data_IF_244707650082
#
_entry.id   IF_244707650082
#
_cell.length_a   1.000
_cell.length_b   1.000
_cell.length_c   1.000
_cell.angle_alpha   90.00
_cell.angle_beta   90.00
_cell.angle_gamma   90.00
#
_symmetry.space_group_name_H-M   'P 1'
#
loop_
_entity.id
_entity.type
_entity.pdbx_description
1 polymer ?
#
# COMPACT_ATOMS: atom_id res chain seq x y z
N UNK A 1 -5.33 -21.93 2.40
CA UNK A 1 -4.61 -21.51 3.51
C UNK A 1 -3.14 -21.03 2.54
N UNK A 2 -2.81 -20.13 3.19
CA UNK A 2 -1.82 -18.95 3.07
C UNK A 2 -0.50 -20.03 3.22
N UNK A 3 0.62 -19.92 3.05
CA UNK A 3 2.10 -20.74 3.28
C UNK A 3 2.25 -20.39 4.67
N UNK A 4 2.83 -20.79 5.55
CA UNK A 4 2.77 -20.68 7.12
C UNK A 4 4.72 -20.61 6.84
N UNK A 5 4.88 -19.55 7.43
CA UNK A 5 6.58 -19.73 7.97
C UNK A 5 7.45 -19.73 9.11
N UNK A 6 8.23 -20.05 9.65
CA UNK A 6 8.48 -19.09 11.13
C UNK A 6 9.74 -18.17 10.93
N UNK A 7 9.41 -16.89 11.58
CA UNK A 7 10.46 -15.91 11.57
C UNK A 7 11.82 -16.36 12.11
N UNK A 8 13.12 -16.17 11.61
CA UNK A 8 14.27 -17.08 12.38
C UNK A 8 15.04 -15.79 12.75
N UNK A 9 14.53 -14.62 12.10
CA UNK A 9 15.91 -13.14 11.82
C UNK A 9 14.55 -11.85 11.59
N UNK A 10 15.09 -10.66 12.87
CA UNK A 10 14.57 -9.55 12.78
C UNK A 10 15.24 -8.63 12.36
N UNK A 11 15.36 -8.55 10.74
CA UNK A 11 16.79 -7.81 10.25
C UNK A 11 16.81 -5.99 10.28
N UNK A 12 15.24 -5.36 10.27
CA UNK A 12 15.18 -4.21 10.30
C UNK A 12 13.84 -3.49 10.32
N UNK A 13 13.47 -2.43 11.28
CA UNK A 13 12.46 -1.67 10.94
C UNK A 13 12.39 -1.24 9.75
N UNK A 14 11.10 -1.11 9.28
CA UNK A 14 10.88 -0.10 8.00
C UNK A 14 10.19 1.24 8.33
N UNK A 15 10.48 2.61 8.60
CA UNK A 15 10.24 3.56 8.88
C UNK A 15 8.96 4.12 8.01
N UNK A 16 7.90 3.53 7.82
CA UNK A 16 6.70 4.06 6.70
C UNK A 16 5.59 3.84 7.74
N UNK A 17 5.13 5.35 7.56
CA UNK A 17 3.82 5.09 8.40
C UNK A 17 3.99 4.83 9.83
N UNK A 18 2.78 4.53 10.30
CA UNK A 18 2.25 4.31 12.04
C UNK A 18 2.57 3.12 12.29
N UNK A 19 2.64 1.91 11.37
CA UNK A 19 2.55 0.69 11.46
C UNK A 19 3.91 0.22 11.71
N UNK A 20 4.41 0.36 11.90
CA UNK A 20 5.96 0.11 11.64
C UNK A 20 6.73 -1.52 11.29
N UNK A 21 6.09 -1.97 9.96
CA UNK A 21 6.26 -2.85 10.01
C UNK A 21 8.05 -3.36 9.72
N UNK A 22 8.28 -4.57 9.47
CA UNK A 22 9.34 -4.98 9.61
C UNK A 22 9.83 -5.42 8.62
N UNK A 23 11.05 -6.04 8.35
CA UNK A 23 12.08 -7.41 7.40
C UNK A 23 12.63 -8.70 8.18
N UNK A 24 12.30 -9.57 8.26
CA UNK A 24 12.18 -10.75 8.93
C UNK A 24 13.07 -11.78 7.72
N UNK A 25 13.79 -12.64 8.63
CA UNK A 25 14.15 -13.64 7.39
C UNK A 25 13.29 -14.66 7.92
N UNK A 26 12.83 -16.28 7.36
CA UNK A 26 12.16 -16.86 7.50
C UNK A 26 12.76 -18.36 6.98
N UNK A 27 12.53 -19.29 8.21
CA UNK A 27 12.58 -20.82 8.09
C UNK A 27 12.77 -21.51 6.57
N UNK A 28 12.11 -21.29 5.64
CA UNK A 28 12.33 -21.05 4.18
C UNK A 28 12.87 -20.39 3.30
N UNK A 29 14.34 -20.00 4.20
CA UNK A 29 14.94 -19.08 3.63
C UNK A 29 14.48 -17.59 2.94
N UNK A 30 13.20 -17.58 3.10
CA UNK A 30 12.74 -16.50 2.10
C UNK A 30 13.06 -14.87 3.36
N UNK A 31 12.65 -13.90 2.71
CA UNK A 31 12.47 -12.58 3.17
C UNK A 31 11.37 -11.83 3.32
N UNK A 32 10.93 -11.02 4.13
CA UNK A 32 9.72 -11.05 4.16
C UNK A 32 9.40 -9.21 4.82
N UNK A 33 8.16 -9.03 4.53
CA UNK A 33 7.84 -7.43 5.36
C UNK A 33 6.92 -7.92 6.18
N UNK A 34 7.20 -8.15 7.35
CA UNK A 34 6.17 -8.07 8.59
C UNK A 34 5.66 -7.23 8.92
N UNK A 35 4.04 -7.22 8.70
CA UNK A 35 2.78 -6.73 9.23
C UNK A 35 2.53 -7.00 10.96
N UNK A 36 2.54 -6.39 12.11
CA UNK A 36 2.64 -6.44 13.32
C UNK A 36 0.89 -6.62 13.50
N UNK A 37 0.29 -7.56 14.55
CA UNK A 37 -0.86 -7.86 14.77
C UNK A 37 -1.12 -6.67 16.09
N UNK A 38 0.02 -6.88 16.71
CA UNK A 38 0.45 -5.56 17.83
C UNK A 38 0.33 -3.93 17.48
N UNK A 39 0.48 -3.70 15.49
CA UNK A 39 0.25 -2.61 15.44
C UNK A 39 -0.93 -1.94 16.09
N UNK A 40 -0.97 -0.65 16.21
CA UNK A 40 -2.38 0.53 16.05
C UNK A 40 -3.57 0.58 14.97
N UNK A 41 -2.65 -0.22 14.03
CA UNK A 41 -3.77 -0.41 13.02
C UNK A 41 -4.81 -1.38 12.94
N UNK A 42 -4.39 -2.70 14.23
CA UNK A 42 -5.13 -3.49 14.65
C UNK A 42 -5.28 -4.93 13.26
N UNK A 43 -5.68 -5.93 13.84
CA UNK A 43 -5.83 -7.31 12.86
C UNK A 43 -6.65 -7.07 11.68
N UNK A 44 -7.67 -5.78 11.64
CA UNK A 44 -8.95 -5.19 10.39
C UNK A 44 -7.49 -5.21 9.36
N UNK A 45 -6.75 -4.54 9.68
CA UNK A 45 -5.44 -4.11 8.06
C UNK A 45 -4.81 -5.14 7.83
N UNK A 46 -4.72 -6.29 8.85
CA UNK A 46 -3.78 -7.32 8.20
C UNK A 46 -5.03 -8.31 7.32
N UNK A 47 -6.65 -8.11 8.04
CA UNK A 47 -7.82 -8.76 6.88
C UNK A 47 -7.64 -8.14 5.58
N UNK A 48 -7.62 -6.51 5.42
CA UNK A 48 -7.79 -5.72 4.27
C UNK A 48 -6.40 -6.28 3.44
N UNK A 49 -5.35 -6.25 4.24
CA UNK A 49 -3.93 -7.16 3.16
C UNK A 49 -4.42 -7.92 2.70
N UNK A 50 -4.59 -9.12 3.29
CA UNK A 50 -5.43 -10.60 2.90
C UNK A 50 -6.34 -10.70 1.61
N UNK A 51 -7.22 -9.71 1.91
CA UNK A 51 -8.60 -9.91 0.85
C UNK A 51 -8.02 -9.02 0.06
N UNK A 52 -7.57 -7.66 -0.39
CA UNK A 52 -7.47 -6.92 -1.77
C UNK A 52 -6.31 -7.58 -2.20
N UNK A 53 -4.67 -8.25 -1.34
CA UNK A 53 -4.00 -8.46 -1.97
C UNK A 53 -4.12 -9.89 -2.76
N UNK A 54 -4.94 -10.90 -2.23
CA UNK A 54 -5.64 -11.80 -3.04
C UNK A 54 -5.96 -11.94 -3.86
N UNK A 55 -7.24 -10.81 -3.68
CA UNK A 55 -7.77 -10.22 -4.92
C UNK A 55 -7.36 -10.04 -6.35
N UNK A 56 -6.23 -9.06 -5.70
CA UNK A 56 -5.63 -8.42 -6.52
C UNK A 56 -4.57 -9.23 -7.86
N UNK A 57 -4.44 -10.28 -7.36
CA UNK A 57 -3.61 -11.41 -7.76
C UNK A 57 -4.13 -12.48 -8.54
N UNK A 58 -5.46 -12.66 -8.30
CA UNK A 58 -6.41 -13.58 -8.61
C UNK A 58 -7.13 -12.63 -9.89
N UNK A 59 -7.11 -11.64 -10.14
CA UNK A 59 -7.60 -10.36 -10.98
C UNK A 59 -6.67 -10.17 -11.64
N UNK A 60 -5.43 -10.54 -11.59
CA UNK A 60 -4.21 -10.80 -12.29
C UNK A 60 -3.27 -9.64 -11.98
N UNK A 61 -3.48 -8.61 -11.42
CA UNK A 61 -2.75 -7.64 -10.57
C UNK A 61 -1.66 -8.08 -10.00
N UNK A 62 -0.61 -7.47 -10.02
CA UNK A 62 0.67 -7.62 -9.17
C UNK A 62 0.75 -7.07 -7.98
N UNK A 63 1.35 -7.71 -6.73
CA UNK A 63 0.75 -7.84 -5.51
C UNK A 63 2.06 -8.99 -4.74
N UNK A 64 2.83 -8.91 -3.54
CA UNK A 64 4.21 -9.65 -3.24
C UNK A 64 3.02 -10.98 -2.95
N UNK A 65 3.74 -11.98 -3.02
CA UNK A 65 3.06 -13.03 -2.47
C UNK A 65 2.75 -12.66 -0.86
N UNK A 66 1.72 -13.71 -0.09
CA UNK A 66 1.48 -13.11 1.51
C UNK A 66 1.30 -14.46 2.28
N UNK A 67 2.12 -14.52 3.19
CA UNK A 67 2.46 -15.92 4.02
C UNK A 67 2.03 -15.35 5.85
N UNK A 68 1.83 -16.24 6.24
CA UNK A 68 1.27 -16.55 7.73
C UNK A 68 2.60 -16.97 8.72
N UNK A 69 2.85 -15.91 9.22
CA UNK A 69 4.52 -15.85 9.81
C UNK A 69 4.60 -15.69 11.40
N UNK A 70 4.32 -17.32 11.59
CA UNK A 70 4.87 -17.06 13.31
C UNK A 70 6.10 -16.30 14.10
N UNK A 71 6.08 -15.42 14.53
CA UNK A 71 7.14 -13.92 15.39
C UNK A 71 7.27 -15.04 17.09
N UNK A 72 8.48 -14.74 16.87
CA UNK A 72 8.64 -14.79 18.75
C UNK A 72 9.93 -13.74 19.01
N UNK A 73 9.00 -12.47 19.71
CA UNK A 73 10.05 -11.56 19.89
C UNK A 73 11.59 -11.74 20.05
N UNK A 74 11.65 -12.74 20.51
CA UNK A 74 13.26 -13.16 20.81
C UNK A 74 14.58 -12.82 19.32
N UNK A 75 13.86 -13.58 18.30
CA UNK A 75 14.48 -13.03 17.13
C UNK A 75 14.69 -11.51 16.68
N UNK A 76 14.29 -10.79 17.77
CA UNK A 76 14.56 -8.71 17.86
C UNK A 76 15.13 -8.55 18.99
N UNK A 77 15.39 -9.15 19.77
CA UNK A 77 16.04 -8.93 21.18
C UNK A 77 16.93 -7.74 21.27
N UNK A 78 17.84 -7.59 19.81
CA UNK A 78 18.66 -6.53 19.77
C UNK A 78 18.00 -5.07 19.09
N UNK A 79 16.70 -4.85 19.27
CA UNK A 79 15.78 -3.82 18.56
C UNK A 79 16.37 -2.61 19.46
N UNK A 80 17.42 -1.32 18.85
CA UNK A 80 17.50 -0.64 20.14
C UNK A 80 15.91 0.84 20.84
N UNK A 81 14.85 0.37 19.59
CA UNK A 81 14.06 1.79 20.02
C UNK A 81 13.24 0.71 21.00
N UNK A 82 12.48 1.21 21.86
CA UNK A 82 11.42 0.73 23.22
C UNK A 82 10.00 0.74 22.40
N UNK A 83 9.85 1.80 21.65
CA UNK A 83 8.63 1.67 21.20
C UNK A 83 8.11 0.54 20.44
N UNK A 84 9.35 -0.02 19.02
CA UNK A 84 9.22 -1.08 18.69
C UNK A 84 9.32 -2.22 19.21
N UNK A 85 10.30 -2.70 20.29
CA UNK A 85 10.42 -3.72 21.12
C UNK A 85 8.95 -3.70 21.82
N UNK A 86 7.91 -2.71 22.48
CA UNK A 86 7.06 -2.86 22.68
C UNK A 86 5.75 -3.49 21.77
N UNK A 87 6.22 -2.93 20.60
CA UNK A 87 5.39 -3.31 19.69
C UNK A 87 5.39 -4.82 19.04
N UNK A 88 6.88 -5.03 18.64
CA UNK A 88 6.98 -6.57 18.60
C UNK A 88 6.72 -7.23 19.99
N UNK A 89 7.09 -7.28 21.22
CA UNK A 89 6.02 -7.87 22.12
C UNK A 89 4.89 -8.09 22.18
N UNK A 90 3.94 -7.10 21.53
CA UNK A 90 2.88 -7.17 21.96
C UNK A 90 2.30 -8.24 20.65
N UNK A 91 3.20 -8.56 19.65
CA UNK A 91 3.19 -9.51 18.77
C UNK A 91 3.69 -10.62 18.53
N UNK A 92 3.63 -11.02 19.47
CA UNK A 92 4.29 -12.82 19.74
C UNK A 92 2.91 -13.33 19.14
N UNK A 93 3.49 -14.52 18.40
CA UNK A 93 2.70 -15.05 17.56
C UNK A 93 2.14 -14.85 16.01
N UNK A 94 1.21 -15.61 15.71
CA UNK A 94 0.80 -15.14 14.16
C UNK A 94 0.59 -13.89 13.78
N UNK A 95 1.45 -13.55 12.53
CA UNK A 95 1.79 -11.97 11.64
C UNK A 95 1.51 -12.47 10.35
N UNK A 96 1.37 -11.64 10.01
CA UNK A 96 0.87 -11.58 8.09
C UNK A 96 2.31 -10.52 7.60
N UNK A 97 3.33 -11.81 6.70
CA UNK A 97 4.39 -11.36 5.97
C UNK A 97 3.77 -11.57 4.51
N UNK A 98 4.67 -10.57 4.37
CA UNK A 98 4.70 -10.25 2.57
C UNK A 98 5.66 -10.10 1.92
N UNK A 99 6.06 -10.60 1.09
CA UNK A 99 7.47 -11.15 -0.13
C UNK A 99 8.38 -9.60 0.12
N UNK A 100 9.92 -9.54 0.69
CA UNK A 100 10.15 -8.36 0.13
C UNK A 100 10.68 -8.78 -1.37
N UNK A 101 10.40 -7.64 -2.01
CA UNK A 101 11.07 -7.50 -3.09
C UNK A 101 11.96 -6.74 -2.72
N UNK A 102 13.14 -7.35 -3.44
CA UNK A 102 14.76 -6.89 -3.08
C UNK A 102 14.80 -5.88 -4.78
N UNK A 103 15.60 -4.09 -4.39
CA UNK A 103 15.73 -3.39 -5.08
C UNK A 103 14.54 -2.48 -5.57
N UNK A 104 13.03 -2.99 -5.19
CA UNK A 104 12.08 -2.10 -5.56
C UNK A 104 11.79 -0.86 -5.16
N UNK A 105 11.23 0.07 -5.90
CA UNK A 105 11.50 1.29 -5.06
C UNK A 105 10.15 1.98 -5.42
N UNK A 106 9.60 2.61 -4.49
CA UNK A 106 8.32 3.30 -4.42
C UNK A 106 8.27 3.95 -5.38
N UNK A 107 6.54 4.59 -5.79
CA UNK A 107 6.29 5.11 -7.19
C UNK A 107 5.87 6.21 -6.77
N UNK A 108 6.91 7.08 -6.18
CA UNK A 108 7.28 8.53 -5.95
C UNK A 108 6.35 9.24 -6.95
N UNK A 109 6.64 10.77 -6.38
CA UNK A 109 5.56 11.63 -7.80
C UNK A 109 6.81 11.80 -8.88
N UNK A 110 7.88 11.88 -8.15
CA UNK A 110 9.23 12.07 -9.31
C UNK A 110 9.62 10.77 -10.29
N UNK A 111 8.95 10.03 -9.87
CA UNK A 111 9.24 8.03 -10.55
C UNK A 111 7.65 8.30 -11.20
N UNK A 112 6.61 8.80 -11.36
CA UNK A 112 5.36 8.98 -11.56
C UNK A 112 5.77 9.85 -13.07
N UNK A 113 6.41 10.47 -12.90
CA UNK A 113 6.86 12.01 -14.04
C UNK A 113 7.32 11.33 -15.05
N UNK A 114 8.58 10.10 -14.74
CA UNK A 114 8.77 9.22 -16.15
C UNK A 114 8.72 8.02 -16.41
N UNK A 115 8.00 7.24 -15.62
CA UNK A 115 7.42 5.99 -15.66
C UNK A 115 6.24 5.76 -16.15
N UNK A 116 6.09 5.05 -17.63
CA UNK A 116 4.54 4.59 -18.39
C UNK A 116 3.92 3.76 -17.50
N UNK A 117 2.92 4.47 -17.48
CA UNK A 117 1.86 3.35 -16.90
C UNK A 117 0.49 3.40 -17.80
N UNK A 118 0.07 2.21 -18.65
CA UNK A 118 -0.77 2.01 -19.60
C UNK A 118 -2.39 2.33 -18.86
N UNK A 119 -3.20 3.00 -19.87
CA UNK A 119 -4.01 3.35 -19.55
C UNK A 119 -5.13 2.50 -19.01
N UNK A 120 -4.82 1.10 -19.46
CA UNK A 120 -6.12 -0.09 -18.58
C UNK A 120 -5.35 -0.59 -17.77
N UNK A 121 -3.29 -0.78 -17.57
CA UNK A 121 -3.25 -1.05 -16.33
C UNK A 121 -3.67 0.10 -15.03
N UNK A 122 -3.76 1.26 -15.36
CA UNK A 122 -4.30 1.83 -14.35
C UNK A 122 -5.28 2.02 -14.07
N UNK A 123 -6.70 1.64 -15.15
CA UNK A 123 -7.80 1.67 -14.73
C UNK A 123 -8.29 0.81 -14.16
N UNK A 124 -7.14 -0.60 -14.06
CA UNK A 124 -7.42 -1.93 -13.29
C UNK A 124 -6.91 -1.79 -12.01
N UNK A 125 -6.12 -0.99 -11.81
CA UNK A 125 -5.59 -0.36 -10.22
C UNK A 125 -6.63 0.35 -9.59
N UNK A 126 -7.09 1.22 -10.22
CA UNK A 126 -7.76 2.09 -10.03
C UNK A 126 -9.26 1.93 -9.22
N UNK A 127 -10.00 0.97 -10.16
CA UNK A 127 -10.99 0.30 -10.05
C UNK A 127 -10.56 -1.03 -8.82
N UNK A 128 -10.00 -1.72 -9.12
CA UNK A 128 -9.50 -2.52 -7.74
C UNK A 128 -9.57 -1.86 -6.38
N UNK A 129 -9.19 -0.54 -6.52
CA UNK A 129 -9.29 0.28 -4.85
C UNK A 129 -10.66 1.33 -5.12
N UNK A 130 -11.41 0.97 -6.09
CA UNK A 130 -12.77 1.73 -5.99
C UNK A 130 -13.73 0.05 -5.62
N UNK A 131 -13.73 -0.83 -6.28
CA UNK A 131 -14.27 -2.10 -5.63
C UNK A 131 -14.00 -2.16 -3.79
N UNK A 132 -13.05 -1.64 -3.40
CA UNK A 132 -12.55 -2.31 -2.04
C UNK A 132 -12.43 -1.21 -1.53
N UNK A 133 -12.83 0.01 -1.87
CA UNK A 133 -13.19 1.25 -1.05
C UNK A 133 -11.61 1.77 -0.58
N UNK A 134 -10.68 1.37 -1.16
CA UNK A 134 -9.28 1.73 -0.79
C UNK A 134 -9.31 3.50 -1.45
N UNK A 135 -9.61 4.66 -0.58
CA UNK A 135 -9.31 5.51 -0.81
C UNK A 135 -8.31 6.60 -0.74
N UNK A 136 -6.86 5.88 0.47
CA UNK A 136 -5.66 5.69 0.57
C UNK A 136 -4.60 6.18 -0.36
N UNK A 137 -4.85 5.49 -1.59
CA UNK A 137 -4.14 5.58 -3.00
C UNK A 137 -3.66 6.53 -2.85
N UNK A 138 -3.07 7.58 -2.71
CA UNK A 138 -2.86 8.90 -3.53
C UNK A 138 -1.37 8.93 -3.95
N UNK A 139 -1.49 10.18 -4.66
CA UNK A 139 -0.23 10.76 -5.82
C UNK A 139 0.88 10.99 -4.16
N UNK A 140 0.68 11.25 -3.22
CA UNK A 140 1.58 11.69 -1.72
C UNK A 140 1.68 10.22 -0.92
N UNK A 141 0.94 9.03 -0.62
CA UNK A 141 1.10 7.59 -0.43
C UNK A 141 0.32 6.52 -1.46
N UNK A 142 1.26 6.47 -2.02
CA UNK A 142 1.29 5.96 -3.77
C UNK A 142 0.77 4.44 -2.84
N UNK A 143 1.39 3.62 -2.48
CA UNK A 143 1.56 2.74 -1.68
C UNK A 143 1.35 1.45 -2.93
N UNK A 144 2.46 2.00 -3.94
CA UNK A 144 2.91 1.28 -5.08
C UNK A 144 4.29 1.33 -5.22
N UNK A 145 4.89 0.18 -6.29
CA UNK A 145 6.29 0.13 -6.48
C UNK A 145 6.31 -0.59 -7.51
N UNK A 146 7.66 -0.18 -8.00
CA UNK A 146 8.46 -0.35 -9.36
C UNK A 146 9.92 -1.28 -8.86
N UNK A 147 9.15 -2.47 -9.31
CA UNK A 147 10.32 -4.04 -9.43
C UNK A 147 10.03 -4.72 -10.87
N UNK A 148 11.64 -4.98 -11.59
CA UNK A 148 12.35 -5.75 -10.64
C UNK A 148 13.30 -4.05 -11.64
N UNK A 149 13.70 -3.14 -10.16
CA UNK A 149 15.09 -2.21 -10.80
C UNK A 149 16.40 -2.75 -11.25
N UNK A 150 17.20 -4.27 -11.04
CA UNK A 150 18.07 -4.60 -11.40
C UNK A 150 18.40 -4.44 -12.69
N UNK A 151 17.34 -3.98 -13.66
CA UNK A 151 17.89 -4.08 -15.13
C UNK A 151 17.84 -5.44 -15.48
N UNK A 152 17.16 -6.50 -15.14
CA UNK A 152 17.41 -8.14 -15.27
C UNK A 152 16.28 -8.52 -15.71
N UNK A 153 14.75 -7.71 -15.87
CA UNK A 153 13.91 -7.06 -16.45
C UNK A 153 13.35 -5.94 -16.70
N UNK A 154 11.90 -5.58 -17.43
CA UNK A 154 11.62 -4.56 -17.73
C UNK A 154 10.77 -4.53 -16.46
N UNK A 155 11.11 -3.15 -15.89
CA UNK A 155 10.45 -2.69 -14.40
C UNK A 155 8.77 -2.90 -14.63
N UNK A 156 7.77 -2.99 -13.54
CA UNK A 156 6.32 -3.32 -13.34
C UNK A 156 5.71 -2.64 -12.61
N UNK A 157 4.74 -1.81 -12.42
CA UNK A 157 4.00 -1.56 -11.20
C UNK A 157 3.63 -2.64 -10.44
N UNK A 158 4.09 -2.21 -9.42
CA UNK A 158 3.20 -3.37 -7.62
C UNK A 158 2.42 -2.72 -7.03
N UNK A 159 1.35 -3.17 -6.74
CA UNK A 159 0.55 -2.89 -5.41
C UNK A 159 1.11 -3.28 -3.80
N UNK A 160 1.62 -2.87 -3.23
CA UNK A 160 1.36 -2.98 -1.65
C UNK A 160 0.68 -2.07 -0.85
N UNK A 161 0.05 -2.64 0.71
CA UNK A 161 -0.57 -2.03 1.37
C UNK A 161 -1.65 -1.04 1.47
N UNK A 162 -2.34 -2.55 1.23
CA UNK A 162 -4.27 -2.40 1.54
C UNK A 162 -4.75 -2.12 2.90
N UNK A 163 -3.66 -1.80 3.94
CA UNK A 163 -4.39 -2.14 5.64
C UNK A 163 -5.39 -0.41 5.15
N UNK A 164 -5.38 0.01 4.87
CA UNK A 164 -6.75 1.53 4.69
C UNK A 164 -7.65 0.97 3.73
N UNK A 165 -7.83 0.04 3.06
CA UNK A 165 -9.29 -0.36 2.53
C UNK A 165 -9.90 -1.13 2.72
N UNK A 166 -11.33 -1.39 2.50
CA UNK A 166 -12.11 -2.09 2.71
C UNK A 166 -13.01 -1.29 4.25
N UNK A 167 -12.71 -0.08 4.31
CA UNK A 167 -13.55 0.95 4.77
C UNK A 167 -14.82 0.50 5.43
N UNK A 168 -15.46 0.08 4.97
CA UNK A 168 -16.57 -0.63 5.15
C UNK A 168 -16.88 -1.20 6.84
N UNK A 169 -15.62 -2.25 6.58
CA UNK A 169 -15.74 -2.90 7.87
C UNK A 169 -15.20 -2.85 9.19
N UNK A 170 -15.10 -1.06 9.21
CA UNK A 170 -14.76 -0.54 10.37
C UNK A 170 -16.36 -0.24 10.86
N UNK A 171 -16.89 -0.38 10.20
CA UNK A 171 -18.57 0.07 10.59
C UNK A 171 -19.41 -0.71 9.55
N UNK A 172 -19.68 -1.53 9.43
CA UNK A 172 -21.08 -2.36 9.05
C UNK A 172 -22.28 -1.66 8.95
N UNK A 173 -22.67 -1.07 9.86
CA UNK A 173 -23.89 0.01 9.77
C UNK A 173 -23.78 1.02 8.73
N UNK A 174 -24.77 0.86 7.71
CA UNK A 174 -24.60 1.86 6.50
C UNK A 174 -23.72 1.76 5.92
N UNK A 175 -23.19 0.35 5.63
CA UNK A 175 -22.23 0.03 4.32
C UNK A 175 -23.39 -0.19 3.06
N UNK A 176 -22.95 0.85 2.38
CA UNK A 176 -23.65 1.04 1.13
C UNK A 176 -22.74 0.19 -0.32
N UNK A 177 -23.22 -0.88 -0.42
CA UNK A 177 -22.31 -1.36 -1.65
C UNK A 177 -22.18 -0.34 -2.98
N UNK A 178 -23.30 0.28 -3.16
CA UNK A 178 -23.79 1.31 -4.77
C UNK A 178 -22.65 2.89 -4.59
N UNK A 179 -22.00 2.71 -2.88
CA UNK A 179 -21.55 4.17 -3.00
C UNK A 179 -20.42 4.63 -3.45
N UNK A 180 -20.60 5.67 -4.20
CA UNK A 180 -18.98 6.54 -5.10
C UNK A 180 -18.07 7.25 -3.90
N UNK A 181 -16.97 6.85 -4.23
CA UNK A 181 -15.93 7.40 -3.88
C UNK A 181 -15.32 8.72 -4.18
N UNK A 182 -14.89 9.87 -3.96
CA UNK A 182 -14.00 10.34 -4.62
C UNK A 182 -12.42 9.61 -4.98
N UNK A 183 -11.88 9.64 -6.11
CA UNK A 183 -10.67 9.17 -6.02
C UNK A 183 -9.86 10.23 -7.50
N UNK A 184 -10.36 11.31 -7.70
CA UNK A 184 -9.61 12.53 -8.26
C UNK A 184 -8.18 12.84 -7.95
N UNK A 185 -7.90 12.26 -6.55
CA UNK A 185 -6.33 12.67 -6.36
C UNK A 185 -5.65 11.00 -5.94
N UNK A 186 -6.20 9.92 -7.01
CA UNK A 186 -5.33 8.78 -7.17
C UNK A 186 -4.13 9.07 -7.66
N UNK A 187 -3.07 8.30 -7.34
CA UNK A 187 -1.50 8.21 -7.58
C UNK A 187 -1.73 8.08 -9.23
N UNK A 188 -2.54 7.34 -9.88
CA UNK A 188 -2.42 6.86 -10.74
C UNK A 188 -3.83 7.47 -11.83
N UNK A 189 -4.05 9.19 -11.12
CA UNK A 189 -5.43 9.43 -11.67
C UNK A 189 -4.60 10.56 -13.52
N UNK A 190 -3.54 10.94 -12.96
CA UNK A 190 -2.66 11.55 -14.35
C UNK A 190 -2.21 10.70 -15.22
N UNK A 191 -2.75 9.18 -15.72
CA UNK A 191 -2.09 8.18 -16.57
C UNK A 191 -3.93 8.03 -16.87
N UNK A 192 -4.57 8.88 -17.03
CA UNK A 192 -6.05 8.53 -17.74
C UNK A 192 -6.47 7.39 -17.51
N UNK A 193 -6.77 6.70 -16.86
CA UNK A 193 -7.27 5.14 -16.02
C UNK A 193 -8.66 5.04 -16.86
N UNK A 194 -8.35 3.55 -17.74
CA UNK A 194 -9.38 3.82 -18.68
C UNK A 194 -10.35 2.49 -17.30
N UNK A 195 -11.01 3.05 -16.50
CA UNK A 195 -11.67 2.64 -15.46
C UNK A 195 -13.18 1.81 -16.19
N UNK A 196 -13.52 1.57 -17.17
CA UNK A 196 -14.70 1.12 -17.63
C UNK A 196 -14.20 -0.33 -18.94
N UNK A 197 -13.22 0.00 -19.31
CA UNK A 197 -12.49 -1.34 -19.86
C UNK A 197 -12.37 -2.17 -18.59
N UNK A 198 -11.71 -1.65 -17.84
CA UNK A 198 -11.46 -2.46 -16.18
C UNK A 198 -12.43 -3.50 -16.02
N UNK A 199 -13.83 -2.12 -15.75
CA UNK A 199 -14.86 -2.90 -14.90
C UNK A 199 -15.28 -3.87 -15.83
N UNK A 200 -15.43 -3.62 -17.28
CA UNK A 200 -15.80 -5.20 -18.09
C UNK A 200 -14.95 -6.12 -18.39
N UNK A 201 -13.46 -6.02 -17.99
CA UNK A 201 -12.52 -6.72 -17.70
C UNK A 201 -12.92 -7.80 -15.96
N UNK A 202 -13.05 -7.00 -15.46
CA UNK A 202 -12.56 -7.41 -13.78
C UNK A 202 -13.88 -8.24 -12.82
N UNK A 203 -14.74 -6.87 -13.00
CA UNK A 203 -16.32 -7.24 -12.40
C UNK A 203 -16.82 -8.55 -12.59
N UNK A 204 -17.13 -8.98 -13.79
CA UNK A 204 -17.62 -10.39 -14.39
C UNK A 204 -16.25 -11.51 -13.32
N UNK A 205 -15.33 -11.34 -13.04
CA UNK A 205 -14.24 -12.38 -12.45
C UNK A 205 -14.72 -12.41 -10.90
N UNK A 206 -15.58 -11.24 -10.15
CA UNK A 206 -15.79 -11.39 -8.77
C UNK A 206 -17.02 -12.10 -8.38
N UNK A 207 -16.71 -13.58 -8.52
CA UNK A 207 -17.95 -14.20 -8.44
C UNK A 207 -17.49 -14.64 -6.20
N UNK A 208 -18.94 -15.22 -6.64
CA UNK A 208 -19.09 -15.69 -4.55
C UNK A 208 -17.75 -16.83 -4.51
N UNK A 209 -17.75 -17.58 -5.74
CA UNK A 209 -16.42 -18.63 -5.30
C UNK A 209 -15.46 -17.92 -5.01
N UNK A 210 -14.68 -16.73 -6.16
CA UNK A 210 -13.94 -16.36 -5.90
C UNK A 210 -13.18 -15.35 -4.27
N UNK A 211 -14.66 -14.70 -4.05
CA UNK A 211 -14.55 -14.51 -2.63
C UNK A 211 -14.41 -15.59 -1.54
N UNK A 212 -15.51 -16.03 -1.51
CA UNK A 212 -15.19 -17.16 -0.62
C UNK A 212 -13.90 -18.06 -0.36
N UNK A 213 -13.48 -17.98 -1.65
CA UNK A 213 -11.84 -18.62 -1.72
C UNK A 213 -10.76 -17.57 -1.23
N UNK A 214 -10.87 -16.50 -1.16
CA UNK A 214 -10.11 -15.52 -0.34
C UNK A 214 -10.46 -15.34 0.78
N UNK A 215 -11.74 -15.42 0.96
CA UNK A 215 -12.39 -14.72 2.42
C UNK A 215 -11.66 -16.35 3.22
N UNK A 216 -11.55 -17.55 2.57
CA UNK A 216 -10.92 -18.77 3.46
C UNK A 216 -9.54 -18.61 3.81
N UNK A 217 -8.72 -17.16 3.36
CA UNK A 217 -7.55 -17.59 3.25
C UNK A 217 -7.09 -16.75 4.68
N UNK A 218 -8.18 -15.49 5.09
CA UNK A 218 -8.30 -15.21 6.49
C UNK A 218 -8.16 -16.02 7.67
N UNK A 219 -7.17 -15.72 8.64
CA UNK A 219 -7.32 -16.79 10.20
C UNK A 219 -8.61 -16.23 10.63
N UNK A 220 -9.58 -17.50 11.13
CA UNK A 220 -10.36 -17.16 11.76
C UNK A 220 -10.22 -16.10 13.35
N UNK A 221 -9.03 -16.66 13.63
CA UNK A 221 -8.64 -15.00 15.20
C UNK A 221 -8.83 -13.87 14.31
N UNK A 222 -8.83 -13.42 13.49
CA UNK A 222 -8.65 -12.20 13.32
C UNK A 222 -9.93 -11.48 12.44
N UNK A 223 -11.25 -12.62 12.66
CA UNK A 223 -12.51 -12.29 11.98
C UNK A 223 -13.55 -12.24 13.50
N UNK A 224 -13.10 -12.48 14.09
CA UNK A 224 -14.64 -12.50 15.79
C UNK A 224 -14.65 -11.19 16.08
N UNK A 225 -14.37 -10.15 15.56
CA UNK A 225 -14.33 -8.70 16.50
C UNK A 225 -15.31 -8.16 16.28
N UNK A 226 -16.32 -8.06 15.26
CA UNK A 226 -17.53 -7.56 15.12
C UNK A 226 -18.77 -8.83 15.44
N UNK A 227 -18.00 -10.10 14.60
CA UNK A 227 -19.12 -11.10 14.06
C UNK A 227 -19.06 -12.26 15.19
N UNK A 228 -20.42 -12.95 15.61
CA UNK A 228 -20.20 -13.77 16.54
C UNK A 228 -19.42 -15.22 16.03
N UNK A 229 -19.44 -15.78 14.74
CA UNK A 229 -18.43 -16.85 14.16
C UNK A 229 -17.53 -16.15 12.82
N UNK A 230 -16.34 -16.89 13.10
CA UNK A 230 -15.82 -16.49 11.94
C UNK A 230 -16.72 -16.48 9.99
N UNK A 231 -17.20 -17.22 10.49
CA UNK A 231 -18.48 -17.75 9.00
C UNK A 231 -19.05 -16.72 8.58
N UNK A 232 -19.75 -16.64 9.57
CA UNK A 232 -20.86 -15.08 9.83
C UNK A 232 -19.76 -13.73 9.36
N UNK A 233 -18.79 -13.74 9.60
CA UNK A 233 -17.77 -12.29 9.00
C UNK A 233 -17.42 -12.56 7.80
N UNK A 234 -17.06 -14.11 7.02
CA UNK A 234 -16.87 -14.39 5.90
C UNK A 234 -18.00 -13.97 4.79
N UNK A 235 -19.55 -14.64 5.08
CA UNK A 235 -20.62 -14.40 4.58
C UNK A 235 -20.82 -12.54 4.37
N UNK A 236 -20.71 -12.26 5.83
CA UNK A 236 -20.56 -10.58 5.32
C UNK A 236 -19.59 -9.70 4.44
N UNK A 237 -18.64 -9.99 4.17
CA UNK A 237 -17.61 -9.80 3.62
C UNK A 237 -17.84 -10.19 1.58
N UNK A 238 -18.28 -10.96 1.85
CA UNK A 238 -19.20 -11.93 0.66
C UNK A 238 -20.32 -11.24 0.21
N UNK A 239 -21.05 -11.33 1.10
CA UNK A 239 -22.22 -10.29 0.72
C UNK A 239 -22.20 -8.79 0.00
N UNK A 240 -21.16 -8.46 1.02
CA UNK A 240 -21.51 -6.69 0.54
C UNK A 240 -20.36 -6.77 -0.53
N UNK A 241 -19.16 -7.56 -0.79
CA UNK A 241 -18.46 -7.14 -2.07
C UNK A 241 -19.18 -8.10 -3.55
N UNK A 242 -19.88 -8.79 -3.48
CA UNK A 242 -20.47 -9.47 -4.47
C UNK A 242 -21.94 -8.47 -4.93
N UNK A 243 -22.33 -8.12 -3.70
CA UNK A 243 -23.20 -6.92 -3.81
C UNK A 243 -23.05 -5.36 -4.55
N UNK A 244 -21.60 -5.32 -4.14
CA UNK A 244 -20.62 -4.06 -5.13
C UNK A 244 -20.32 -3.95 -6.22
N UNK A 245 -19.85 -5.30 -6.65
CA UNK A 245 -19.14 -5.99 -8.07
C UNK A 245 -20.21 -5.29 -8.67
N UNK A 246 -21.71 -6.48 -8.51
CA UNK A 246 -23.02 -5.85 -9.20
C UNK A 246 -23.31 -4.50 -9.92
N UNK A 247 -23.00 -3.68 -8.70
CA UNK A 247 -23.38 -1.97 -8.13
C UNK A 247 -22.39 -1.32 -9.34
N UNK A 248 -21.36 -1.90 -9.79
CA UNK A 248 -20.03 -0.72 -10.60
C UNK A 248 -20.56 0.54 -11.28
N UNK A 249 -21.36 0.19 -12.16
CA UNK A 249 -22.41 1.01 -12.93
C UNK A 249 -22.62 2.41 -11.89
N UNK A 250 -22.67 2.36 -10.61
CA UNK A 250 -23.03 3.27 -9.51
C UNK A 250 -21.72 4.08 -9.07
N UNK A 251 -20.55 3.37 -8.88
CA UNK A 251 -19.59 3.53 -8.01
C UNK A 251 -18.43 4.06 -8.49
N UNK A 252 -18.20 3.92 -10.16
CA UNK A 252 -16.93 3.39 -10.77
C UNK A 252 -16.81 4.92 -11.33
N UNK A 253 -15.15 5.11 -10.46
CA UNK A 253 -14.37 6.08 -11.17
C UNK A 253 -14.60 6.79 -12.25
N UNK A 254 -15.23 8.03 -13.27
CA UNK A 254 -14.86 8.11 -14.27
C UNK A 254 -14.12 9.65 -14.32
N UNK A 255 -14.16 10.30 -13.59
CA UNK A 255 -13.81 11.65 -13.66
C UNK A 255 -12.04 11.80 -12.92
N UNK A 256 -11.18 11.86 -13.82
CA UNK A 256 -10.02 12.17 -13.12
C UNK A 256 -9.23 13.71 -13.91
N UNK A 257 -8.95 14.00 -13.46
CA UNK A 257 -7.89 15.30 -13.67
C UNK A 257 -6.56 14.72 -15.12
N UNK A 258 -7.08 15.61 -15.47
CA UNK A 258 -5.93 15.75 -16.81
C UNK A 258 -4.33 15.81 -16.21
N UNK A 259 -3.04 15.76 -17.21
CA UNK A 259 -2.08 16.00 -16.28
C UNK A 259 -1.81 17.46 -16.40
N UNK A 260 -2.37 18.25 -17.11
CA UNK A 260 -2.41 19.86 -17.15
C UNK A 260 -3.36 20.48 -16.24
N UNK A 261 -4.24 19.69 -15.72
CA UNK A 261 -4.84 20.11 -14.20
C UNK A 261 -4.10 20.16 -13.30
N UNK A 262 -3.51 18.47 -13.18
CA UNK A 262 -2.68 18.21 -11.99
C UNK A 262 -1.40 19.14 -11.60
N UNK A 263 -0.89 19.24 -13.00
CA UNK A 263 0.45 20.64 -12.62
C UNK A 263 0.34 21.98 -12.39
N UNK A 264 -1.43 22.17 -13.22
CA UNK A 264 -1.85 23.77 -12.81
C UNK A 264 -2.31 23.71 -11.02
N UNK A 265 -2.81 22.31 -10.73
CA UNK A 265 -2.99 22.04 -9.29
C UNK A 265 -1.54 22.73 -7.81
N UNK A 266 -0.64 21.47 -8.75
CA UNK A 266 0.51 21.80 -8.00
C UNK A 266 1.14 23.36 -8.44
N UNK A 267 1.37 23.60 -9.24
CA UNK A 267 1.70 24.89 -9.39
C UNK A 267 0.98 26.26 -8.33
N UNK A 268 -0.34 26.04 -8.04
CA UNK A 268 -1.44 26.69 -7.40
C UNK A 268 -0.76 26.31 -5.63
N UNK A 269 -0.82 25.06 -5.79
CA UNK A 269 -0.17 24.73 -4.10
C UNK A 269 0.67 25.10 -3.91
N UNK A 270 2.17 25.25 -4.57
CA UNK A 270 3.70 25.15 -4.29
C UNK A 270 3.54 27.04 -4.21
N UNK A 271 3.05 28.01 -5.44
CA UNK A 271 2.63 29.57 -5.43
C UNK A 271 1.87 29.57 -3.46
N UNK A 272 1.07 28.86 -3.29
CA UNK A 272 0.06 29.40 -2.04
C UNK A 272 1.02 29.31 -0.62
N UNK A 273 2.01 27.64 -0.37
CA UNK A 273 3.10 27.59 0.70
C UNK A 273 4.46 28.58 0.31
N UNK A 274 4.48 29.00 -1.00
CA UNK A 274 5.80 29.91 -1.33
C UNK A 274 5.24 31.32 -0.68
N UNK A 275 3.53 31.87 -0.71
CA UNK A 275 3.70 33.02 -0.06
C UNK A 275 3.36 33.05 1.12
N UNK A 276 2.92 31.81 1.58
CA UNK A 276 2.80 31.28 3.17
C UNK A 276 3.91 31.22 4.03
N UNK A 277 4.63 31.09 3.43
CA UNK A 277 6.41 31.26 4.12
C UNK A 277 6.72 32.35 4.61
N UNK A 278 7.29 32.49 5.61
CA UNK A 278 7.72 33.56 7.12
C UNK A 278 8.81 34.49 5.78
N UNK A 279 9.37 35.28 5.56
CA UNK A 279 10.12 35.93 4.78
C UNK A 279 11.83 35.61 4.72
N UNK A 280 12.45 35.31 5.52
CA UNK A 280 13.53 34.74 6.16
C UNK A 280 13.58 33.19 5.66
N UNK A 281 12.39 32.35 4.81
CA UNK A 281 12.14 30.85 4.12
C UNK A 281 12.27 31.26 3.22
N UNK A 282 11.81 32.40 2.67
CA UNK A 282 11.31 32.59 1.23
C UNK A 282 12.28 32.94 0.20
N UNK A 283 13.78 33.40 0.62
CA UNK A 283 15.41 33.45 -0.15
C UNK A 283 16.05 32.51 0.87
N UNK A 284 15.96 31.23 0.67
CA UNK A 284 17.18 30.17 0.87
C UNK A 284 18.26 30.45 0.08
N UNK A 285 19.47 30.93 0.10
CA UNK A 285 20.46 30.95 -0.66
C UNK A 285 20.98 29.76 -1.24
N UNK A 286 21.09 29.31 -2.38
CA UNK A 286 21.63 28.00 -3.18
C UNK A 286 22.64 28.06 -2.15
N UNK A 287 23.08 26.87 -1.67
CA UNK A 287 24.17 26.43 -0.58
C UNK A 287 24.88 25.67 -2.20
N UNK A 288 24.42 25.44 -2.66
CA UNK A 288 25.26 24.34 -3.91
C UNK A 288 26.13 25.08 -4.73
N UNK A 289 25.83 26.21 -4.58
CA UNK A 289 26.77 27.15 -5.68
C UNK A 289 27.83 27.90 -4.65
N UNK A 290 28.90 26.95 -4.08
CA UNK A 290 30.30 27.59 -4.00
C UNK A 290 30.88 27.44 -4.63
N UNK A 291 31.73 28.99 -5.15
CA UNK A 291 32.96 28.98 -6.11
C UNK A 291 34.66 27.40 -5.09
N UNK A 292 34.42 26.74 -6.55
CA UNK A 292 35.89 25.96 -5.89
C UNK A 292 36.69 26.80 -4.96
N UNK A 293 37.15 26.18 -3.53
CA UNK A 293 38.63 27.25 -2.85
C UNK A 293 39.01 27.02 -3.28
N UNK A 294 39.95 27.94 -3.78
CA UNK A 294 41.37 27.70 -4.51
C UNK A 294 42.07 27.44 -3.36
N UNK A 295 42.73 26.29 -3.20
CA UNK A 295 43.59 26.09 -1.94
C UNK A 295 45.11 26.71 -1.95
N UNK A 296 45.20 27.75 -1.20
CA UNK A 296 45.97 28.32 -0.55
C UNK A 296 46.84 27.18 0.56
N UNK A 297 47.98 26.87 -0.59
CA UNK A 297 49.23 26.03 0.21
C UNK A 297 50.47 26.83 1.00
N UNK A 298 49.95 28.25 1.43
CA UNK A 298 51.06 28.65 1.80
C UNK A 298 51.46 28.26 3.38
N UNK A 299 50.32 27.81 3.78
CA UNK A 299 50.45 27.35 5.06
C UNK A 299 51.23 26.62 5.61
N UNK A 300 51.63 25.36 4.85
CA UNK A 300 52.73 24.51 4.86
C UNK A 300 54.17 24.28 4.78
N UNK A 301 54.62 25.66 4.63
CA UNK A 301 56.59 25.92 4.95
C UNK A 301 56.37 26.86 5.71
N UNK A 302 56.60 26.39 7.20
CA UNK A 302 57.38 26.93 8.24
C UNK A 302 57.12 25.88 9.55
#
# INVERSE_FOLDING_TARGET
MLREVTATRYVTPLHSGGSVPGVVEADDLGTYVLKFTGSAQGVKALVAEIVVGELARRLGLRFPELVLARFDPAVAADEPHQEVQDLLSASAGLNLGMDYLPGARDFTPDIAAVFPVDPLEAGRIVWLDAFTVNVDRTVHSSNLMVWPTFGTAPPKLWLIDHGAALVFHHRWDGAAPERAYDFKHHALGGYGPDTRAADAELSPKVTEALLREVLALVPDAWLTTDFPTPDEARDAYVTYLLARARASASWLPTDFPTRDELAAADARRAAATQKGRPAWLKRVPDLHGKPAAEQDWSVHLG
#
